data_IF_594507855871
#
_entry.id   IF_594507855871
#
_cell.length_a   1.000
_cell.length_b   1.000
_cell.length_c   1.000
_cell.angle_alpha   90.00
_cell.angle_beta   90.00
_cell.angle_gamma   90.00
#
_symmetry.space_group_name_H-M   'P 1'
#
loop_
_entity.id
_entity.type
_entity.pdbx_description
1 polymer ?
#
# COMPACT_ATOMS: atom_id res chain seq x y z
N UNK A 1 28.65 -0.68 21.61
CA UNK A 1 28.62 -0.44 20.43
C UNK A 1 28.45 1.27 20.59
N UNK A 2 29.84 1.34 19.62
CA UNK A 2 30.13 3.09 19.16
C UNK A 2 28.97 3.79 19.17
N UNK A 3 28.16 3.24 18.23
CA UNK A 3 27.16 3.53 17.78
C UNK A 3 26.09 4.62 19.09
N UNK A 4 25.55 4.23 19.72
CA UNK A 4 24.46 4.31 20.32
C UNK A 4 25.30 5.06 22.11
N UNK A 5 26.97 4.46 21.85
CA UNK A 5 27.26 5.06 23.02
C UNK A 5 27.93 6.52 22.70
N UNK A 6 28.29 6.63 21.42
CA UNK A 6 29.45 7.94 21.33
C UNK A 6 28.43 8.73 20.13
N UNK A 7 28.16 8.02 18.83
CA UNK A 7 28.00 8.36 18.22
C UNK A 7 26.46 9.42 17.98
N UNK A 8 25.37 8.51 18.68
CA UNK A 8 23.91 9.28 18.84
C UNK A 8 24.14 10.23 19.91
N UNK A 9 25.20 10.00 20.35
CA UNK A 9 24.73 11.44 21.93
C UNK A 9 25.66 12.49 21.56
N UNK A 10 26.13 12.76 20.54
CA UNK A 10 26.24 14.47 20.22
C UNK A 10 25.60 14.94 19.50
N UNK A 11 25.09 16.38 19.93
CA UNK A 11 23.75 17.39 19.62
C UNK A 11 23.80 16.99 17.83
N UNK A 12 24.99 17.02 17.50
CA UNK A 12 24.61 17.56 15.63
C UNK A 12 24.21 15.63 15.22
N UNK A 13 24.01 14.58 15.84
CA UNK A 13 23.47 13.57 15.28
C UNK A 13 22.15 13.02 16.16
N UNK A 14 21.98 13.11 17.53
CA UNK A 14 21.15 13.23 17.96
C UNK A 14 19.35 12.97 17.55
N UNK A 15 19.41 13.47 16.55
CA UNK A 15 18.04 13.25 15.73
C UNK A 15 18.15 12.45 15.02
N UNK A 16 18.88 11.18 14.73
CA UNK A 16 18.78 9.94 14.26
C UNK A 16 18.94 9.01 14.63
N UNK A 17 18.45 9.20 16.40
CA UNK A 17 18.48 8.34 17.81
C UNK A 17 16.65 7.86 17.19
N UNK A 18 15.64 8.65 16.97
CA UNK A 18 14.60 8.34 16.69
C UNK A 18 14.10 7.75 15.62
N UNK A 19 15.41 7.71 14.71
CA UNK A 19 15.37 6.56 13.46
C UNK A 19 15.51 5.12 13.37
N UNK A 20 16.32 5.23 14.75
CA UNK A 20 17.02 3.56 15.03
C UNK A 20 16.27 3.18 16.05
N UNK A 21 15.31 1.67 16.26
CA UNK A 21 15.27 1.18 17.12
C UNK A 21 16.33 0.48 17.39
N UNK A 22 16.80 0.32 18.77
CA UNK A 22 17.53 -0.59 19.67
C UNK A 22 16.93 -1.32 20.66
N UNK A 23 17.34 -3.18 20.37
CA UNK A 23 17.32 -4.26 21.58
C UNK A 23 18.17 -3.67 22.49
N UNK A 24 18.09 -3.93 23.87
CA UNK A 24 18.88 -4.35 24.59
C UNK A 24 18.74 -6.23 24.78
N UNK A 25 20.61 -6.86 24.84
CA UNK A 25 20.47 -7.94 24.93
C UNK A 25 20.86 -8.49 25.77
N UNK A 26 20.30 -9.30 27.03
CA UNK A 26 19.81 -9.75 28.35
C UNK A 26 21.27 -10.07 28.66
N UNK A 27 22.21 -11.21 27.67
CA UNK A 27 22.76 -11.65 27.95
C UNK A 27 24.05 -11.02 27.71
N UNK A 28 24.76 -10.54 26.57
CA UNK A 28 26.02 -9.54 26.04
C UNK A 28 25.44 -8.24 26.80
N UNK A 29 24.32 -7.50 27.76
CA UNK A 29 24.40 -6.22 27.53
C UNK A 29 25.06 -5.41 26.42
N UNK A 30 24.62 -5.52 25.53
CA UNK A 30 24.99 -4.73 24.32
C UNK A 30 23.33 -4.92 23.55
N UNK A 31 23.55 -3.55 22.14
CA UNK A 31 22.83 -3.03 22.04
C UNK A 31 22.82 -3.61 20.31
N UNK A 32 21.25 -4.49 19.96
CA UNK A 32 21.01 -4.58 19.03
C UNK A 32 20.01 -4.05 17.97
N UNK A 33 20.69 -3.80 16.83
CA UNK A 33 19.66 -2.74 15.86
C UNK A 33 18.45 -3.64 15.66
N UNK A 34 16.89 -3.32 15.76
CA UNK A 34 15.81 -4.25 15.30
C UNK A 34 15.20 -3.53 14.22
N UNK A 35 15.26 -2.16 14.14
CA UNK A 35 14.64 -1.56 12.86
C UNK A 35 15.50 0.07 12.96
N UNK A 36 15.92 0.51 11.37
CA UNK A 36 15.84 1.39 11.08
C UNK A 36 15.13 2.11 9.77
N UNK A 37 14.99 3.68 9.76
CA UNK A 37 14.09 4.19 9.16
C UNK A 37 15.01 5.10 8.01
N UNK A 38 14.73 5.00 7.39
CA UNK A 38 15.54 6.23 5.72
C UNK A 38 14.51 6.99 5.52
N UNK A 39 15.19 8.43 5.02
CA UNK A 39 14.29 9.59 4.39
C UNK A 39 14.67 9.78 3.19
N UNK A 40 14.07 9.23 2.34
CA UNK A 40 14.36 9.36 0.49
C UNK A 40 13.48 10.79 0.24
N UNK A 41 13.70 11.44 -0.59
CA UNK A 41 13.29 12.75 -1.18
C UNK A 41 13.35 12.47 -2.26
N UNK A 42 12.60 12.15 -3.39
CA UNK A 42 12.72 12.52 -4.93
C UNK A 42 12.23 13.88 -5.46
N UNK A 43 12.71 14.07 -6.60
CA UNK A 43 12.55 15.42 -6.93
C UNK A 43 11.18 14.94 -7.71
N UNK A 44 9.89 15.63 -7.93
CA UNK A 44 8.70 15.43 -8.31
C UNK A 44 8.64 16.70 -9.26
N UNK A 45 8.09 16.30 -10.53
CA UNK A 45 7.69 17.19 -11.66
C UNK A 45 6.33 17.65 -11.15
N UNK A 46 5.14 18.21 -12.13
CA UNK A 46 4.21 18.65 -11.69
C UNK A 46 2.95 17.75 -12.04
N UNK A 47 3.61 16.34 -12.70
CA UNK A 47 2.37 15.22 -12.72
C UNK A 47 2.51 14.29 -11.13
N UNK A 48 2.19 15.06 -10.16
CA UNK A 48 2.11 14.10 -8.79
C UNK A 48 1.28 12.72 -8.78
N UNK A 49 0.43 12.50 -9.60
CA UNK A 49 0.02 11.10 -9.05
C UNK A 49 0.78 10.00 -10.36
N UNK A 50 0.71 10.40 -11.36
CA UNK A 50 1.57 9.17 -12.05
C UNK A 50 3.03 8.82 -11.63
N UNK A 51 3.80 9.60 -11.66
CA UNK A 51 5.14 9.52 -10.72
C UNK A 51 4.99 8.86 -9.85
N UNK A 52 4.23 9.06 -8.37
CA UNK A 52 4.06 8.65 -7.07
C UNK A 52 3.29 7.16 -7.37
N UNK A 53 2.70 6.54 -8.41
CA UNK A 53 2.37 5.55 -9.35
C UNK A 53 3.52 4.60 -9.52
N UNK A 54 4.32 5.37 -10.03
CA UNK A 54 5.68 4.63 -11.13
C UNK A 54 6.46 4.13 -9.88
N UNK A 55 6.68 5.01 -9.32
CA UNK A 55 7.47 4.85 -7.72
C UNK A 55 7.25 3.58 -7.14
N UNK A 56 5.61 3.71 -6.36
CA UNK A 56 5.42 2.95 -6.11
C UNK A 56 5.55 1.23 -6.75
N UNK A 57 5.41 1.32 -8.13
CA UNK A 57 5.65 0.19 -9.07
C UNK A 57 6.87 -0.57 -8.80
N UNK A 58 8.32 0.56 -8.64
CA UNK A 58 9.42 0.55 -9.16
C UNK A 58 10.26 -0.08 -7.51
N UNK A 59 9.73 0.25 -6.97
CA UNK A 59 9.92 -0.32 -5.25
C UNK A 59 9.35 -1.08 -4.62
N UNK A 60 8.18 -1.30 -5.41
CA UNK A 60 7.35 -2.98 -4.55
C UNK A 60 8.19 -3.98 -5.15
N UNK A 61 9.03 -4.86 -6.11
CA UNK A 61 9.78 -5.92 -5.96
C UNK A 61 11.09 -5.85 -5.53
N UNK A 62 11.43 -4.38 -5.21
CA UNK A 62 12.73 -3.66 -4.55
C UNK A 62 12.45 -4.27 -3.16
N UNK A 63 11.14 -3.94 -2.37
CA UNK A 63 11.08 -5.03 -1.10
C UNK A 63 10.92 -6.08 -1.17
N UNK A 64 10.69 -6.99 -2.00
CA UNK A 64 10.59 -8.61 -1.95
C UNK A 64 11.66 -9.44 -2.39
N UNK A 65 12.54 -8.95 -2.94
CA UNK A 65 13.44 -9.72 -3.46
C UNK A 65 14.68 -9.43 -3.12
N UNK A 66 15.36 -8.09 -2.14
CA UNK A 66 16.14 -8.35 -1.47
C UNK A 66 16.32 -8.70 -0.28
N UNK A 67 17.78 -9.20 0.40
CA UNK A 67 17.85 -9.77 1.92
C UNK A 67 17.17 -9.58 2.75
N UNK A 68 16.98 -7.47 3.08
CA UNK A 68 16.89 -7.01 3.73
C UNK A 68 15.31 -6.84 3.45
N UNK A 69 14.51 -7.06 4.63
CA UNK A 69 12.75 -6.72 4.05
C UNK A 69 12.59 -5.29 4.89
N UNK A 70 12.62 -4.28 3.87
CA UNK A 70 12.57 -3.24 3.95
C UNK A 70 10.56 -2.60 3.29
N UNK A 71 9.77 -1.75 3.80
CA UNK A 71 8.89 -1.31 3.65
C UNK A 71 8.92 0.25 3.18
N UNK A 72 8.42 0.77 2.25
CA UNK A 72 8.55 2.06 1.77
C UNK A 72 7.06 2.72 1.80
N UNK A 73 7.04 3.78 2.81
CA UNK A 73 6.10 3.94 3.68
C UNK A 73 5.65 5.38 2.83
N UNK A 74 4.89 5.69 2.28
CA UNK A 74 4.49 7.64 2.24
C UNK A 74 3.08 7.44 2.40
N UNK A 75 2.30 8.03 3.11
CA UNK A 75 0.66 8.52 3.43
C UNK A 75 -0.10 8.23 2.03
N UNK A 76 0.57 8.96 0.88
CA UNK A 76 -0.35 8.86 -0.56
C UNK A 76 -0.36 7.43 -0.72
N UNK A 77 0.68 7.03 -0.76
CA UNK A 77 0.30 5.01 -1.39
C UNK A 77 -0.39 4.17 -0.35
N UNK A 78 -0.73 4.69 0.65
CA UNK A 78 -2.20 4.14 1.21
C UNK A 78 -3.19 4.16 0.61
N UNK A 79 -3.40 5.68 -0.12
CA UNK A 79 -4.45 6.41 -0.25
C UNK A 79 -4.53 5.47 -1.98
N UNK A 80 -3.45 5.27 -2.80
CA UNK A 80 -3.36 5.28 -3.99
C UNK A 80 -3.75 3.69 -3.87
N UNK A 81 -3.50 2.52 -2.87
CA UNK A 81 -3.37 1.17 -3.37
C UNK A 81 -4.89 0.88 -2.82
N UNK A 82 -5.68 2.12 -2.43
CA UNK A 82 -7.46 2.12 -2.24
C UNK A 82 -7.91 2.15 -3.20
N UNK A 83 -7.60 3.06 -4.04
CA UNK A 83 -8.07 4.25 -5.60
C UNK A 83 -7.87 2.46 -6.24
N UNK A 84 -7.07 1.91 -6.66
CA UNK A 84 -6.80 0.42 -7.25
C UNK A 84 -7.83 -0.55 -6.93
N UNK A 85 -8.26 -0.36 -5.87
CA UNK A 85 -9.11 -1.51 -5.62
C UNK A 85 -10.92 -1.09 -5.33
N UNK A 86 -10.73 0.53 -5.47
CA UNK A 86 -12.44 0.77 -5.03
C UNK A 86 -12.63 1.36 -6.92
N UNK A 87 -11.83 0.95 -7.73
CA UNK A 87 -13.09 1.08 -8.99
C UNK A 87 -13.17 -0.34 -9.49
N UNK A 88 -12.46 -1.41 -9.45
CA UNK A 88 -12.88 -2.76 -9.35
C UNK A 88 -13.89 -3.25 -8.39
N UNK A 89 -13.65 -3.38 -7.17
CA UNK A 89 -15.21 -3.77 -6.85
C UNK A 89 -16.61 -3.64 -7.01
N UNK A 90 -16.56 -2.14 -6.68
CA UNK A 90 -17.74 -1.32 -7.28
C UNK A 90 -18.09 -2.29 -8.91
N UNK A 91 -17.76 -2.51 -9.99
CA UNK A 91 -18.25 -2.99 -11.26
C UNK A 91 -18.05 -4.35 -11.01
N UNK A 92 -17.64 -5.07 -10.54
CA UNK A 92 -17.89 -6.68 -10.22
C UNK A 92 -19.09 -7.01 -9.14
N UNK A 93 -19.16 -6.19 -8.56
CA UNK A 93 -20.60 -6.02 -7.76
C UNK A 93 -21.66 -5.88 -8.20
N UNK A 94 -21.99 -5.07 -9.40
CA UNK A 94 -22.71 -4.21 -10.22
C UNK A 94 -22.77 -5.37 -10.82
N UNK A 95 -21.82 -5.81 -12.10
CA UNK A 95 -22.09 -7.02 -12.81
C UNK A 95 -22.82 -7.87 -12.13
N UNK A 96 -22.33 -8.26 -10.92
CA UNK A 96 -23.03 -9.57 -10.10
C UNK A 96 -24.15 -9.09 -9.69
N UNK A 97 -24.94 -8.40 -9.42
CA UNK A 97 -26.32 -8.05 -9.08
C UNK A 97 -26.75 -7.79 -10.64
N UNK A 98 -26.73 -7.23 -11.73
CA UNK A 98 -27.22 -7.55 -13.06
C UNK A 98 -27.35 -8.79 -13.41
N UNK A 99 -26.49 -9.60 -13.22
CA UNK A 99 -26.53 -11.10 -13.27
C UNK A 99 -27.47 -11.74 -12.80
N UNK A 100 -27.23 -11.45 -11.40
CA UNK A 100 -28.48 -12.04 -10.59
C UNK A 100 -29.90 -12.01 -10.54
N UNK A 101 -30.18 -10.56 -10.37
CA UNK A 101 -31.26 -10.12 -11.63
C UNK A 101 -31.91 -10.98 -12.89
N UNK A 102 -30.96 -10.97 -13.82
CA UNK A 102 -31.57 -11.40 -15.16
C UNK A 102 -31.31 -12.83 -14.69
N UNK A 103 -30.84 -13.83 -13.71
CA UNK A 103 -31.26 -15.84 -13.44
C UNK A 103 -32.52 -15.37 -13.42
N UNK A 104 -32.68 -14.12 -11.97
CA UNK A 104 -33.92 -14.16 -11.13
C UNK A 104 -35.39 -14.05 -12.32
N UNK A 105 -35.00 -12.89 -13.34
CA UNK A 105 -36.15 -12.62 -13.93
C UNK A 105 -36.35 -13.55 -15.31
N UNK A 106 -35.45 -14.26 -15.41
CA UNK A 106 -35.55 -15.62 -16.25
C UNK A 106 -36.51 -16.53 -15.74
N UNK A 107 -36.36 -17.50 -14.61
CA UNK A 107 -37.36 -17.77 -13.87
C UNK A 107 -38.43 -16.85 -13.59
N UNK A 108 -39.01 -15.92 -13.64
CA UNK A 108 -40.13 -15.40 -13.36
C UNK A 108 -41.07 -14.59 -14.30
N UNK A 109 -40.24 -14.14 -15.37
CA UNK A 109 -40.81 -13.70 -16.53
C UNK A 109 -40.57 -14.23 -18.04
N UNK A 110 -41.61 -14.97 -18.05
CA UNK A 110 -41.09 -16.16 -19.99
C UNK A 110 -40.89 -15.55 -20.59
N UNK A 111 -41.05 -13.96 -20.96
CA UNK A 111 -41.15 -13.03 -22.11
C UNK A 111 -39.48 -13.09 -22.18
N UNK A 112 -38.81 -13.23 -23.15
CA UNK A 112 -37.54 -12.59 -23.09
C UNK A 112 -37.16 -11.44 -23.57
N UNK A 113 -38.05 -10.76 -23.95
CA UNK A 113 -38.04 -9.30 -24.59
C UNK A 113 -38.35 -8.50 -23.44
N UNK A 114 -38.75 -8.95 -22.14
CA UNK A 114 -38.98 -8.11 -21.00
C UNK A 114 -37.95 -7.93 -20.30
N UNK A 115 -36.94 -8.99 -20.37
CA UNK A 115 -35.91 -8.92 -19.78
C UNK A 115 -34.75 -8.16 -20.23
N UNK A 116 -34.83 -8.37 -21.33
CA UNK A 116 -33.88 -7.56 -22.07
C UNK A 116 -33.66 -6.00 -21.97
N UNK A 117 -35.36 -5.78 -21.81
CA UNK A 117 -35.66 -4.24 -21.58
C UNK A 117 -35.48 -3.77 -20.43
N UNK A 118 -35.40 -4.44 -19.17
CA UNK A 118 -35.06 -4.53 -17.88
C UNK A 118 -33.99 -4.40 -17.71
N UNK A 119 -33.10 -5.00 -18.16
CA UNK A 119 -31.38 -4.68 -17.86
C UNK A 119 -31.21 -3.63 -18.61
N UNK A 120 -31.29 -2.84 -19.79
CA UNK A 120 -30.94 -1.73 -20.31
C UNK A 120 -31.68 -0.31 -19.50
N UNK A 121 -32.76 -0.56 -18.86
CA UNK A 121 -32.85 0.38 -17.80
C UNK A 121 -32.43 0.24 -16.62
N UNK A 122 -32.06 -0.50 -15.86
CA UNK A 122 -30.43 -0.64 -14.84
C UNK A 122 -29.18 -0.04 -14.69
#
# INVERSE_FOLDING_TARGET
>A
TILKGSFLRSPEYQHFTEDIIFSKNSETDEYDIIASRMYLVARTTEKKREEVVELLEKLRPLMLINSIKFIAFNPTFVFMDRYSSSVISPILTSGFSVLTMLILTFFLVINPLGNFWLILTV
#
